data_IF_389029479353
#
_entry.id   IF_389029479353
#
_cell.length_a   1.000
_cell.length_b   1.000
_cell.length_c   1.000
_cell.angle_alpha   90.00
_cell.angle_beta   90.00
_cell.angle_gamma   90.00
#
_symmetry.space_group_name_H-M   'P 1'
#
loop_
_entity.id
_entity.type
_entity.pdbx_description
1 polymer ?
#
# COMPACT_ATOMS: atom_id res chain seq x y z
N UNK A 1 13.64 11.76 -14.39
CA UNK A 1 13.47 10.88 -13.93
C UNK A 1 12.85 9.17 -14.03
N UNK A 2 13.36 8.30 -13.01
CA UNK A 2 12.81 7.26 -13.72
C UNK A 2 11.50 6.46 -13.38
N UNK A 3 10.97 6.24 -14.35
CA UNK A 3 9.34 5.97 -14.32
C UNK A 3 8.81 4.65 -13.95
N UNK A 4 7.85 4.27 -13.18
CA UNK A 4 7.67 2.78 -12.31
C UNK A 4 6.78 2.69 -13.14
N UNK A 5 6.19 1.42 -13.11
CA UNK A 5 5.20 0.83 -13.39
C UNK A 5 4.46 0.38 -11.93
N UNK A 6 3.33 1.08 -11.18
CA UNK A 6 3.10 1.21 -9.77
C UNK A 6 1.34 0.45 -10.02
N UNK A 7 0.89 -0.22 -8.98
CA UNK A 7 -0.20 -0.71 -9.06
C UNK A 7 -0.64 -0.16 -7.21
N UNK A 8 -1.96 0.31 -7.13
CA UNK A 8 -2.63 -0.24 -5.97
C UNK A 8 -3.47 -1.37 -5.72
N UNK A 9 -3.58 -2.32 -4.27
CA UNK A 9 -4.30 -2.76 -4.06
C UNK A 9 -5.48 -2.36 -3.22
N UNK A 10 -6.35 -3.30 -3.00
CA UNK A 10 -7.68 -2.81 -2.90
C UNK A 10 -8.54 -3.95 -1.73
N UNK A 11 -9.11 -3.99 -0.91
CA UNK A 11 -10.68 -4.78 -0.85
C UNK A 11 -11.43 -5.25 -1.97
N UNK A 12 -12.04 -6.52 -2.11
CA UNK A 12 -12.71 -6.75 -3.49
C UNK A 12 -14.03 -5.84 -3.19
N UNK A 13 -14.74 -5.03 -4.33
CA UNK A 13 -15.67 -4.47 -4.41
C UNK A 13 -15.15 -3.17 -4.49
N UNK A 14 -14.14 -2.59 -4.09
CA UNK A 14 -13.42 -1.09 -4.26
C UNK A 14 -12.64 -0.71 -5.37
N UNK A 15 -12.27 -1.24 -6.42
CA UNK A 15 -11.37 -0.98 -7.60
C UNK A 15 -12.18 0.25 -8.30
N UNK A 16 -13.32 0.61 -8.28
CA UNK A 16 -13.93 1.41 -8.97
C UNK A 16 -13.80 2.73 -8.21
N UNK A 17 -13.75 2.83 -6.71
CA UNK A 17 -13.42 3.71 -6.15
C UNK A 17 -12.21 4.23 -5.87
N UNK A 18 -11.11 3.10 -5.94
CA UNK A 18 -9.59 3.21 -5.81
C UNK A 18 -9.04 3.77 -7.23
N UNK A 19 -10.01 3.53 -8.23
CA UNK A 19 -9.63 3.91 -9.54
C UNK A 19 -10.14 5.43 -10.25
N UNK A 20 -11.11 5.85 -9.04
CA UNK A 20 -12.00 7.31 -9.00
C UNK A 20 -10.46 8.42 -8.29
N UNK A 21 -10.20 7.57 -7.20
CA UNK A 21 -9.24 8.75 -6.40
C UNK A 21 -7.78 9.10 -7.39
N UNK A 22 -7.29 7.47 -8.15
CA UNK A 22 -6.08 8.15 -8.69
C UNK A 22 -6.65 8.73 -10.12
N UNK A 23 -7.84 8.72 -10.67
CA UNK A 23 -7.88 9.53 -11.85
C UNK A 23 -8.08 11.03 -11.42
N UNK A 24 -9.06 11.00 -10.16
CA UNK A 24 -8.88 12.35 -9.81
C UNK A 24 -7.32 13.21 -9.34
N UNK A 25 -6.50 12.56 -9.28
CA UNK A 25 -5.04 13.03 -9.17
C UNK A 25 -4.33 12.98 -10.27
N UNK A 26 -4.97 12.80 -11.28
CA UNK A 26 -4.21 13.21 -13.12
C UNK A 26 -3.84 11.40 -13.23
N UNK A 27 -3.67 10.62 -12.83
CA UNK A 27 -3.39 9.08 -13.73
C UNK A 27 -4.12 8.43 -14.07
N UNK A 28 -3.41 8.45 -15.72
CA UNK A 28 -4.21 7.11 -16.77
C UNK A 28 -4.17 6.45 -15.57
N UNK A 29 -5.38 5.00 -15.79
CA UNK A 29 -5.26 3.87 -14.90
C UNK A 29 -6.06 2.51 -16.06
N UNK A 30 -5.61 1.38 -15.32
CA UNK A 30 -5.83 0.26 -15.90
C UNK A 30 -6.32 -0.76 -14.58
N UNK A 31 -7.83 -0.70 -14.75
CA UNK A 31 -8.27 -1.73 -13.73
C UNK A 31 -8.29 -2.97 -14.06
N UNK A 32 -7.86 -4.12 -12.50
CA UNK A 32 -7.97 -5.23 -12.48
C UNK A 32 -8.30 -5.99 -11.70
N UNK A 33 -8.87 -6.89 -11.13
CA UNK A 33 -9.64 -7.37 -9.89
C UNK A 33 -8.40 -7.13 -8.99
N UNK A 34 -8.44 -6.87 -7.97
CA UNK A 34 -8.32 -6.18 -6.52
C UNK A 34 -6.60 -5.15 -7.04
N UNK A 35 -6.61 -4.57 -7.91
CA UNK A 35 -6.05 -3.80 -8.22
C UNK A 35 -6.10 -2.68 -9.47
N UNK A 36 -5.41 -1.51 -9.21
CA UNK A 36 -5.30 -0.78 -10.58
C UNK A 36 -4.21 -0.31 -10.70
N UNK A 37 -3.59 -0.39 -11.74
CA UNK A 37 -2.11 0.01 -11.91
C UNK A 37 -2.13 1.64 -12.85
N UNK A 38 -1.22 1.87 -12.49
CA UNK A 38 -1.00 3.27 -12.76
C UNK A 38 0.80 3.44 -13.22
N UNK A 39 1.22 4.88 -13.99
CA UNK A 39 2.29 5.25 -13.95
C UNK A 39 2.95 6.70 -13.77
N UNK A 40 4.22 6.20 -12.85
CA UNK A 40 4.49 7.33 -12.00
C UNK A 40 6.03 6.99 -11.33
N UNK A 41 6.59 8.43 -11.07
CA UNK A 41 7.73 8.61 -10.12
C UNK A 41 7.67 8.26 -8.86
N UNK A 42 8.96 8.65 -8.29
CA UNK A 42 9.06 8.58 -6.75
C UNK A 42 8.32 9.36 -5.89
N UNK A 43 7.75 10.64 -7.09
CA UNK A 43 7.03 11.63 -6.16
C UNK A 43 5.88 11.15 -5.84
N UNK A 44 5.15 10.74 -7.24
CA UNK A 44 4.01 9.75 -7.02
C UNK A 44 3.77 8.53 -5.91
N UNK A 45 4.65 7.78 -5.99
CA UNK A 45 4.78 6.83 -4.68
C UNK A 45 4.70 7.69 -3.56
N UNK A 46 5.27 8.49 -3.54
CA UNK A 46 4.99 9.29 -1.92
C UNK A 46 3.52 9.99 -2.15
N UNK A 47 3.65 10.50 -3.40
CA UNK A 47 1.64 11.27 -3.55
C UNK A 47 0.73 10.05 -3.30
N UNK A 48 0.95 9.26 -3.65
CA UNK A 48 -0.33 7.97 -3.75
C UNK A 48 -0.27 7.62 -2.44
N UNK A 49 1.24 6.85 -1.78
CA UNK A 49 0.63 6.37 -0.33
C UNK A 49 0.35 7.48 0.82
N UNK A 50 0.81 8.81 0.47
CA UNK A 50 -0.05 9.46 1.37
C UNK A 50 -1.53 10.31 1.32
N UNK A 51 -1.89 10.27 -0.09
CA UNK A 51 -2.98 10.61 0.03
C UNK A 51 -4.35 9.66 -0.53
N UNK A 52 -3.81 8.26 -1.08
CA UNK A 52 -5.06 7.25 -0.90
C UNK A 52 -6.05 7.11 0.16
N UNK A 53 -6.96 7.01 0.13
CA UNK A 53 -7.87 6.56 1.45
C UNK A 53 -8.40 4.98 1.48
N UNK A 54 -8.90 4.73 -0.03
CA UNK A 54 -9.45 3.57 0.19
C UNK A 54 -8.29 2.05 -0.42
N UNK A 55 -7.17 2.45 -0.52
CA UNK A 55 -6.49 1.47 -0.72
C UNK A 55 -5.48 0.87 0.04
N UNK A 56 -5.25 -0.31 -0.04
CA UNK A 56 -4.29 -1.23 1.33
C UNK A 56 -2.91 -0.68 0.90
N UNK A 57 -2.55 -0.95 -0.41
CA UNK A 57 -1.17 -0.74 -0.44
C UNK A 57 -0.74 -0.35 -1.47
N UNK A 58 0.55 0.31 -1.82
CA UNK A 58 0.89 0.75 -3.27
C UNK A 58 2.45 0.20 -3.50
N UNK A 59 2.40 -0.75 -4.92
CA UNK A 59 3.56 -1.66 -5.13
C UNK A 59 3.83 -1.20 -6.31
N UNK A 60 5.43 -1.18 -6.56
CA UNK A 60 5.98 -0.91 -7.90
C UNK A 60 5.85 -2.71 -8.62
N UNK A 61 5.41 -2.73 -9.77
CA UNK A 61 5.27 -3.67 -10.56
C UNK A 61 6.40 -3.71 -11.03
N UNK A 62 7.93 -4.96 -10.69
CA UNK A 62 8.97 -5.47 -10.87
C UNK A 62 9.02 -5.95 -12.66
N UNK A 63 8.36 -7.16 -12.43
CA UNK A 63 8.11 -8.12 -13.59
C UNK A 63 7.04 -8.62 -13.36
N UNK A 64 6.47 -8.96 -14.56
CA UNK A 64 5.30 -10.12 -14.99
C UNK A 64 5.56 -11.35 -15.75
N UNK A 65 4.95 -12.36 -15.28
CA UNK A 65 5.55 -13.49 -16.79
C UNK A 65 4.36 -14.65 -16.41
N UNK A 66 4.56 -15.88 -17.08
CA UNK A 66 3.70 -16.66 -17.51
C UNK A 66 4.77 -17.91 -16.47
N UNK A 67 4.35 -18.71 -15.32
CA UNK A 67 4.44 -19.47 -14.69
C UNK A 67 3.68 -20.81 -14.13
N UNK A 68 4.04 -22.00 -14.46
CA UNK A 68 3.02 -23.35 -14.49
C UNK A 68 4.29 -24.52 -13.63
N UNK A 69 5.40 -23.80 -13.28
CA UNK A 69 6.08 -24.86 -12.74
C UNK A 69 7.17 -24.19 -11.74
N UNK A 70 8.18 -24.98 -10.99
CA UNK A 70 9.19 -24.27 -10.06
C UNK A 70 10.39 -23.70 -10.91
N UNK A 71 10.43 -24.12 -11.73
CA UNK A 71 11.81 -24.02 -12.45
C UNK A 71 11.74 -22.32 -13.29
N UNK A 72 10.23 -23.02 -14.43
CA UNK A 72 10.00 -21.46 -15.08
C UNK A 72 10.04 -20.30 -13.45
N UNK A 73 9.51 -19.69 -12.36
CA UNK A 73 9.27 -19.42 -11.15
C UNK A 73 10.52 -18.96 -11.05
N UNK A 74 11.38 -19.89 -10.93
CA UNK A 74 12.96 -19.82 -10.51
C UNK A 74 14.10 -18.67 -11.62
N UNK A 75 14.01 -19.45 -12.96
CA UNK A 75 14.39 -18.69 -14.20
C UNK A 75 14.38 -17.44 -14.09
N UNK A 76 12.98 -17.08 -13.89
CA UNK A 76 12.18 -15.61 -14.74
C UNK A 76 12.80 -14.75 -13.40
N UNK A 77 12.22 -14.88 -11.76
CA UNK A 77 13.07 -14.38 -11.12
C UNK A 77 14.64 -14.13 -11.01
N UNK A 78 15.25 -14.90 -10.98
CA UNK A 78 16.47 -15.30 -11.10
C UNK A 78 17.09 -13.72 -12.34
N UNK A 79 16.74 -13.86 -13.62
CA UNK A 79 17.03 -13.26 -14.37
C UNK A 79 16.75 -11.58 -14.47
N UNK A 80 16.04 -11.04 -13.35
CA UNK A 80 15.66 -9.89 -12.77
C UNK A 80 17.15 -9.36 -12.52
N UNK A 81 17.48 -7.72 -13.02
CA UNK A 81 18.32 -7.15 -12.30
C UNK A 81 18.45 -6.78 -10.64
N UNK A 82 18.53 -7.61 -10.26
CA UNK A 82 18.17 -7.43 -8.36
C UNK A 82 19.11 -6.56 -7.79
N UNK A 83 20.07 -6.46 -7.97
CA UNK A 83 21.26 -5.65 -7.81
C UNK A 83 21.09 -3.81 -7.94
N UNK A 84 20.12 -3.40 -8.60
CA UNK A 84 19.76 -2.07 -9.26
C UNK A 84 19.29 -1.44 -8.14
N UNK A 85 18.39 -2.68 -7.30
CA UNK A 85 17.17 -2.59 -6.53
C UNK A 85 17.36 -3.16 -5.01
N UNK A 86 18.38 -3.99 -4.69
CA UNK A 86 18.49 -4.38 -3.36
C UNK A 86 19.84 -4.27 -2.93
N UNK A 87 20.54 -3.51 -2.06
CA UNK A 87 21.98 -3.32 -1.64
C UNK A 87 22.31 -4.77 -1.12
N UNK A 88 23.63 -5.00 -1.10
CA UNK A 88 24.04 -6.46 -1.02
C UNK A 88 23.81 -7.01 0.50
N UNK A 89 23.39 -5.68 1.47
CA UNK A 89 22.74 -6.31 2.96
C UNK A 89 21.59 -5.84 3.06
N UNK A 90 20.45 -6.10 2.22
CA UNK A 90 19.16 -5.84 1.96
C UNK A 90 18.60 -6.78 3.20
N UNK A 91 17.34 -6.66 4.15
CA UNK A 91 16.51 -7.43 4.36
C UNK A 91 15.51 -7.31 3.17
N UNK A 92 15.13 -8.79 2.53
CA UNK A 92 14.26 -8.95 1.85
C UNK A 92 13.37 -10.19 1.96
N UNK A 93 12.26 -9.94 3.00
CA UNK A 93 10.91 -10.91 3.48
C UNK A 93 10.39 -10.80 1.74
N UNK A 94 10.17 -12.16 1.59
CA UNK A 94 9.28 -11.91 0.26
C UNK A 94 8.20 -13.04 0.75
N UNK A 95 7.13 -12.21 0.10
CA UNK A 95 5.71 -13.07 0.18
C UNK A 95 4.49 -13.50 -0.45
N UNK A 96 4.54 -14.77 -0.40
CA UNK A 96 4.17 -15.18 -1.48
C UNK A 96 2.25 -15.06 -1.53
N UNK A 97 1.64 -15.84 -2.62
CA UNK A 97 0.19 -15.88 -2.71
C UNK A 97 -0.08 -16.53 -4.17
N UNK A 98 -0.70 -17.64 -4.35
CA UNK A 98 -1.21 -18.12 -5.49
C UNK A 98 -2.57 -18.64 -5.42
N UNK A 99 -3.12 -18.15 -6.72
CA UNK A 99 -4.57 -18.29 -6.31
C UNK A 99 -4.89 -18.91 -7.67
N UNK A 100 -5.69 -19.82 -8.18
CA UNK A 100 -6.48 -20.23 -9.22
C UNK A 100 -5.18 -20.96 -10.20
N UNK A 101 -4.12 -21.24 -10.13
CA UNK A 101 -2.85 -21.64 -10.41
C UNK A 101 -2.25 -23.17 -10.44
N UNK A 102 -1.35 -23.65 -11.22
CA UNK A 102 -0.57 -24.52 -10.51
C UNK A 102 0.15 -24.97 -9.74
N UNK A 103 0.69 -23.68 -9.88
CA UNK A 103 1.71 -23.22 -8.67
C UNK A 103 0.45 -23.02 -7.13
N UNK A 104 0.26 -23.75 -6.40
CA UNK A 104 -0.50 -23.12 -5.68
C UNK A 104 -0.02 -23.30 -3.93
N UNK A 105 0.85 -23.91 -3.80
CA UNK A 105 1.83 -24.05 -2.44
C UNK A 105 2.09 -22.50 -2.21
N UNK A 106 1.82 -21.67 -1.50
CA UNK A 106 2.43 -20.20 -0.81
C UNK A 106 3.53 -20.27 -0.49
N UNK A 107 3.85 -21.67 0.28
CA UNK A 107 5.14 -21.79 1.12
C UNK A 107 6.47 -21.74 -0.36
N UNK A 108 6.18 -22.78 -0.59
CA UNK A 108 6.60 -22.89 -1.74
C UNK A 108 7.59 -21.75 -3.17
N UNK A 109 5.96 -21.25 -2.94
CA UNK A 109 6.66 -20.42 -3.97
C UNK A 109 7.54 -18.98 -3.25
N UNK A 110 6.82 -18.88 -2.19
CA UNK A 110 8.25 -17.87 -1.44
C UNK A 110 9.69 -18.29 -1.41
N UNK A 111 9.93 -19.63 -0.81
CA UNK A 111 10.73 -20.19 -1.32
C UNK A 111 11.40 -20.03 -2.37
N UNK A 112 11.14 -20.60 -3.80
CA UNK A 112 11.35 -20.09 -4.69
C UNK A 112 12.18 -19.35 -4.89
N UNK A 113 11.21 -17.89 -5.17
CA UNK A 113 11.37 -16.93 -5.64
C UNK A 113 12.77 -15.68 -4.29
N UNK A 114 12.52 -16.51 -3.02
CA UNK A 114 13.70 -15.71 -2.04
C UNK A 114 14.91 -16.60 -2.42
N UNK A 115 15.19 -17.71 -2.84
CA UNK A 115 16.67 -18.80 -3.34
C UNK A 115 16.87 -17.97 -4.76
N UNK A 116 16.15 -17.89 -5.52
CA UNK A 116 16.25 -17.25 -6.99
C UNK A 116 17.25 -15.81 -6.58
N UNK A 117 15.91 -15.10 -5.97
CA UNK A 117 16.86 -13.94 -5.56
C UNK A 117 18.17 -13.95 -5.19
N UNK A 118 18.52 -14.83 -4.02
CA UNK A 118 19.53 -14.77 -3.38
C UNK A 118 20.36 -15.31 -4.14
N UNK A 119 20.35 -16.01 -4.79
CA UNK A 119 21.45 -16.96 -5.81
C UNK A 119 21.86 -15.90 -6.89
N UNK A 120 20.69 -14.53 -7.33
CA UNK A 120 20.97 -13.85 -8.38
C UNK A 120 22.15 -12.71 -7.71
N UNK A 121 21.53 -12.15 -6.66
CA UNK A 121 22.45 -11.37 -5.62
C UNK A 121 23.84 -12.07 -5.38
N UNK A 122 24.03 -13.26 -4.74
CA UNK A 122 25.46 -13.98 -4.63
C UNK A 122 26.34 -13.82 -6.05
N UNK A 123 25.66 -13.64 -6.88
CA UNK A 123 26.19 -13.94 -8.39
C UNK A 123 26.77 -12.42 -8.76
N UNK A 124 25.28 -11.38 -8.61
CA UNK A 124 25.83 -10.01 -8.74
C UNK A 124 27.00 -9.14 -8.33
N UNK A 125 27.18 -9.64 -7.01
CA UNK A 125 27.63 -8.87 -6.21
C UNK A 125 29.17 -9.98 -5.72
N UNK A 126 29.26 -10.65 -6.58
CA UNK A 126 30.72 -11.95 -6.61
C UNK A 126 31.23 -11.90 -4.90
N UNK A 127 29.47 -12.38 -4.53
CA UNK A 127 30.24 -12.94 -2.82
C UNK A 127 30.18 -14.86 -2.59
N UNK A 128 30.88 -15.13 -1.68
CA UNK A 128 30.99 -15.97 -1.12
C UNK A 128 30.37 -16.57 -0.10
N UNK A 129 28.99 -17.16 0.16
CA UNK A 129 28.15 -17.20 1.61
C UNK A 129 26.75 -16.97 0.92
N UNK A 130 26.55 -16.05 2.29
CA UNK A 130 25.50 -15.88 2.74
C UNK A 130 24.98 -14.04 2.44
N UNK A 131 24.09 -13.74 2.22
CA UNK A 131 23.82 -12.21 2.29
C UNK A 131 23.53 -11.98 3.50
N UNK A 132 24.47 -10.63 4.06
CA UNK A 132 24.26 -10.53 5.61
C UNK A 132 23.10 -10.18 6.28
N UNK A 133 21.76 -9.40 5.11
CA UNK A 133 20.69 -8.91 5.42
C UNK A 133 20.21 -8.20 6.94
N UNK A 134 21.70 -7.38 6.86
CA UNK A 134 21.13 -6.96 7.93
C UNK A 134 20.89 -5.33 7.87
N UNK A 135 20.92 -4.63 6.89
CA UNK A 135 20.31 -3.12 6.12
C UNK A 135 18.72 -3.22 5.93
N UNK A 136 18.34 -2.07 5.30
CA UNK A 136 17.18 -1.72 5.09
C UNK A 136 16.49 -2.87 4.64
N UNK A 137 14.80 -2.68 5.13
CA UNK A 137 14.16 -3.91 4.35
C UNK A 137 13.42 -3.24 3.48
N UNK A 138 13.12 -4.27 2.22
CA UNK A 138 12.87 -4.10 0.87
C UNK A 138 11.48 -5.12 1.13
N UNK A 139 10.27 -4.94 1.52
CA UNK A 139 9.22 -5.75 1.57
C UNK A 139 8.86 -6.81 -0.07
N UNK A 140 9.50 -7.74 -0.53
CA UNK A 140 8.94 -8.27 -1.60
C UNK A 140 7.46 -9.07 -1.81
N UNK A 141 6.85 -9.25 -2.65
CA UNK A 141 5.54 -9.67 -2.95
C UNK A 141 5.55 -10.94 -4.62
N UNK A 142 5.31 -11.97 -4.18
CA UNK A 142 5.18 -12.91 -5.72
C UNK A 142 3.91 -13.45 -5.26
N UNK A 143 3.02 -12.82 -6.26
CA UNK A 143 1.43 -13.07 -6.32
C UNK A 143 1.04 -13.74 -7.86
N UNK A 144 0.72 -15.23 -7.53
CA UNK A 144 0.57 -15.98 -8.96
C UNK A 144 -0.96 -15.80 -9.05
N UNK A 145 -1.51 -15.49 -10.21
CA UNK A 145 -2.89 -15.59 -10.31
C UNK A 145 -3.33 -16.02 -12.14
N UNK A 146 -3.89 -17.39 -12.29
CA UNK A 146 -4.23 -18.06 -13.26
C UNK A 146 -3.08 -18.38 -13.86
N UNK A 147 -1.69 -18.61 -13.04
CA UNK A 147 -0.28 -19.08 -13.74
C UNK A 147 0.34 -17.75 -14.35
N UNK A 148 -0.06 -16.51 -13.83
CA UNK A 148 0.93 -15.28 -14.29
C UNK A 148 1.22 -14.70 -13.17
N UNK A 149 2.61 -14.95 -12.87
CA UNK A 149 3.83 -14.80 -11.60
C UNK A 149 3.37 -13.32 -11.78
N UNK A 150 3.59 -12.59 -10.67
CA UNK A 150 3.86 -10.60 -10.72
C UNK A 150 4.99 -10.59 -9.50
N UNK A 151 6.09 -10.01 -9.92
CA UNK A 151 7.24 -10.07 -8.86
C UNK A 151 6.84 -8.38 -8.39
N UNK A 152 6.49 -7.79 -7.17
CA UNK A 152 6.84 -6.37 -6.60
C UNK A 152 7.59 -6.43 -5.27
N UNK A 153 7.59 -4.89 -5.54
CA UNK A 153 8.74 -4.18 -4.54
C UNK A 153 7.15 -3.26 -3.55
N UNK A 154 6.89 -3.63 -2.34
CA UNK A 154 5.98 -2.90 -1.50
C UNK A 154 6.77 -1.58 -1.09
N UNK A 155 5.96 -0.57 -1.86
CA UNK A 155 6.26 1.10 -0.98
C UNK A 155 5.51 1.08 0.18
N UNK A 156 4.72 0.63 0.63
CA UNK A 156 3.83 1.33 1.75
C UNK A 156 4.22 0.67 2.95
N UNK A 157 4.67 -0.96 3.52
CA UNK A 157 4.93 -1.46 4.43
C UNK A 157 3.85 -2.01 5.22
N UNK A 158 3.07 -1.58 6.27
CA UNK A 158 2.24 -1.50 7.25
C UNK A 158 0.87 -0.86 6.33
N UNK A 159 -0.08 -1.79 5.88
CA UNK A 159 -1.40 -1.25 5.16
C UNK A 159 -1.69 0.15 5.44
N UNK A 160 -2.34 0.67 4.75
CA UNK A 160 -2.40 2.02 4.59
C UNK A 160 -3.69 2.46 5.15
N UNK A 161 -5.09 1.29 5.62
CA UNK A 161 -5.87 1.76 6.52
C UNK A 161 -4.96 2.14 8.02
N UNK A 162 -3.76 1.22 8.07
CA UNK A 162 -3.63 1.77 9.72
C UNK A 162 -2.91 3.12 9.33
N UNK A 163 -3.68 4.41 9.62
CA UNK A 163 -3.41 5.32 9.31
C UNK A 163 -2.67 6.25 10.23
N UNK A 164 -2.21 5.91 11.89
CA UNK A 164 -1.19 6.25 12.72
C UNK A 164 -1.97 6.52 13.83
N UNK A 165 -3.32 7.53 14.02
CA UNK A 165 -3.84 7.87 14.69
C UNK A 165 -4.81 7.27 15.94
N UNK A 166 -4.77 6.05 14.98
CA UNK A 166 -5.77 5.45 16.59
C UNK A 166 -4.76 4.85 17.73
N UNK A 167 -4.78 5.21 18.96
CA UNK A 167 -4.04 4.44 19.90
C UNK A 167 -4.57 3.68 20.75
N UNK A 168 -6.02 3.46 20.83
CA UNK A 168 -6.16 2.36 21.30
C UNK A 168 -7.49 1.17 20.39
N UNK A 169 -7.52 -0.23 21.29
CA UNK A 169 -8.48 -0.80 19.82
C UNK A 169 -9.47 -1.18 20.92
N UNK A 170 -10.54 -0.62 20.58
CA UNK A 170 -11.90 -1.78 20.80
C UNK A 170 -12.00 -2.88 19.78
N UNK A 171 -12.72 -3.70 20.53
CA UNK A 171 -13.01 -4.61 19.52
C UNK A 171 -12.86 -4.54 17.84
N UNK A 172 -13.41 -6.11 17.30
CA UNK A 172 -12.98 -5.59 15.44
C UNK A 172 -13.90 -3.73 15.05
N UNK A 173 -13.02 -3.18 15.46
CA UNK A 173 -13.65 -2.09 14.10
C UNK A 173 -13.43 -1.92 13.12
N UNK A 174 -14.70 -1.08 12.29
CA UNK A 174 -14.33 -0.92 10.65
C UNK A 174 -12.96 -0.38 9.99
N UNK A 175 -12.81 -1.12 9.28
CA UNK A 175 -11.13 -0.45 8.66
C UNK A 175 -11.51 0.77 8.10
N UNK A 176 -10.06 1.64 8.46
CA UNK A 176 -10.32 3.03 7.83
C UNK A 176 -10.65 3.32 6.64
N UNK A 177 -9.83 2.56 5.66
CA UNK A 177 -10.11 2.30 4.31
C UNK A 177 -11.40 2.23 3.81
N UNK A 178 -12.37 1.50 4.47
CA UNK A 178 -13.50 0.47 4.23
C UNK A 178 -14.14 2.17 4.69
N UNK A 179 -14.34 1.97 5.54
CA UNK A 179 -14.98 3.61 6.08
C UNK A 179 -14.56 5.07 5.19
N UNK A 180 -13.36 5.43 4.69
CA UNK A 180 -13.10 6.13 3.77
C UNK A 180 -14.29 5.47 2.35
N UNK A 181 -13.90 4.59 2.22
CA UNK A 181 -14.50 4.02 0.97
C UNK A 181 -15.95 3.95 0.91
N UNK A 182 -16.61 3.79 1.78
CA UNK A 182 -18.68 4.12 1.92
C UNK A 182 -18.67 5.54 2.12
N UNK A 183 -18.01 6.44 2.51
CA UNK A 183 -17.93 7.85 2.03
C UNK A 183 -18.10 7.95 0.85
N UNK A 184 -16.98 7.78 -0.06
CA UNK A 184 -16.67 8.22 -1.24
C UNK A 184 -17.63 7.46 -1.99
N UNK A 185 -18.65 6.48 -2.01
CA UNK A 185 -19.46 6.37 -2.65
C UNK A 185 -20.79 6.65 -2.51
N UNK A 186 -20.84 7.86 -1.75
CA UNK A 186 -21.70 8.69 -1.10
C UNK A 186 -20.97 10.16 -2.19
N UNK A 187 -22.71 11.23 -2.21
CA UNK A 187 -21.73 12.80 -2.14
C UNK A 187 -20.88 13.57 -1.07
N UNK A 188 -21.19 12.91 -0.03
CA UNK A 188 -20.24 13.46 0.79
C UNK A 188 -18.82 14.19 0.74
N UNK A 189 -18.68 15.07 0.46
CA UNK A 189 -17.24 16.05 0.62
C UNK A 189 -17.07 17.08 1.81
N UNK A 190 -17.92 16.92 2.71
CA UNK A 190 -17.35 18.05 3.76
C UNK A 190 -18.45 19.31 3.73
N UNK A 191 -19.03 19.59 2.81
CA UNK A 191 -19.78 20.86 2.76
C UNK A 191 -21.54 20.62 3.62
N UNK A 192 -21.82 19.44 3.46
CA UNK A 192 -22.81 19.02 4.49
C UNK A 192 -22.93 18.18 5.78
N UNK A 193 -23.51 18.81 6.85
CA UNK A 193 -23.52 17.99 8.16
C UNK A 193 -23.67 16.21 8.10
N UNK A 194 -22.91 15.33 8.51
CA UNK A 194 -22.68 14.58 8.61
C UNK A 194 -23.20 13.45 10.02
N UNK A 195 -24.23 12.69 10.32
CA UNK A 195 -24.63 11.80 11.58
C UNK A 195 -24.19 10.26 11.26
N UNK A 196 -23.52 10.13 12.39
CA UNK A 196 -23.20 8.60 12.64
C UNK A 196 -24.08 8.23 14.01
N UNK A 197 -24.74 7.81 13.60
CA UNK A 197 -25.71 7.69 15.19
C UNK A 197 -25.36 5.49 16.22
N UNK A 198 -24.57 5.02 15.55
CA UNK A 198 -23.91 4.18 15.87
C UNK A 198 -22.15 3.82 15.57
N UNK A 199 -21.34 5.14 16.30
CA UNK A 199 -20.44 5.57 15.66
C UNK A 199 -19.06 4.18 16.21
N UNK A 200 -19.33 3.37 17.41
CA UNK A 200 -17.96 2.79 17.84
C UNK A 200 -17.19 3.72 18.19
N UNK A 201 -16.33 3.33 17.80
CA UNK A 201 -14.75 3.80 18.00
C UNK A 201 -14.33 4.88 17.25
N UNK A 202 -15.57 5.84 16.66
CA UNK A 202 -15.66 7.01 15.85
C UNK A 202 -14.70 6.68 14.22
N UNK A 203 -15.14 5.70 14.30
CA UNK A 203 -13.68 5.59 12.29
C UNK A 203 -14.57 6.22 11.26
N UNK A 204 -15.55 5.96 11.04
CA UNK A 204 -16.46 6.62 10.22
C UNK A 204 -16.58 8.46 10.04
N UNK A 205 -17.08 8.93 11.53
CA UNK A 205 -16.76 10.21 11.97
C UNK A 205 -15.50 10.13 11.56
N UNK A 206 -14.27 10.23 11.92
CA UNK A 206 -12.63 10.49 12.05
C UNK A 206 -12.95 10.28 10.61
N UNK A 207 -13.02 9.24 9.41
CA UNK A 207 -12.39 9.57 8.10
C UNK A 207 -13.13 10.69 7.42
N UNK A 208 -14.62 11.03 7.67
CA UNK A 208 -15.44 12.02 7.25
C UNK A 208 -14.89 13.27 7.52
N UNK A 209 -14.36 13.51 8.80
CA UNK A 209 -13.31 14.75 9.25
C UNK A 209 -12.16 14.62 8.85
N UNK A 210 -11.74 14.10 8.21
CA UNK A 210 -9.79 13.81 7.04
C UNK A 210 -10.39 14.46 5.49
N UNK A 211 -11.33 13.68 5.32
CA UNK A 211 -12.21 14.10 4.10
C UNK A 211 -12.58 15.93 3.88
N UNK A 212 -13.04 15.94 4.97
CA UNK A 212 -14.03 17.22 5.49
C UNK A 212 -12.67 18.46 5.01
N UNK A 213 -11.73 18.17 5.92
CA UNK A 213 -10.63 19.34 6.28
C UNK A 213 -9.59 19.09 5.29
N UNK A 214 -9.90 18.40 4.11
CA UNK A 214 -8.85 17.81 2.98
C UNK A 214 -7.17 17.22 3.97
N UNK A 215 -7.03 16.40 4.86
CA UNK A 215 -6.03 16.06 5.67
C UNK A 215 -5.83 14.66 5.27
N UNK A 216 -4.70 14.57 4.50
CA UNK A 216 -4.07 13.40 4.16
C UNK A 216 -3.59 12.07 5.03
N UNK A 217 -4.65 10.93 4.66
CA UNK A 217 -4.79 9.89 5.52
C UNK A 217 -3.29 9.42 6.03
N UNK A 218 -2.20 9.40 5.48
CA UNK A 218 -0.72 9.11 5.65
C UNK A 218 0.03 9.84 6.36
N UNK A 219 -0.86 11.26 6.65
CA UNK A 219 0.24 12.08 7.91
C UNK A 219 1.12 11.86 9.06
N UNK A 220 -0.07 10.91 9.71
CA UNK A 220 0.81 10.07 10.82
C UNK A 220 1.66 8.91 10.84
N UNK A 221 2.00 8.50 9.65
CA UNK A 221 2.68 7.19 9.37
C UNK A 221 3.82 7.08 9.12
N UNK A 222 5.01 6.39 8.87
CA UNK A 222 6.32 6.19 7.86
C UNK A 222 5.58 4.91 6.82
N UNK A 223 6.25 4.77 5.86
CA UNK A 223 6.56 4.14 4.84
C UNK A 223 7.42 3.54 4.20
N UNK A 224 7.22 1.60 3.49
CA UNK A 224 8.51 1.32 3.56
C UNK A 224 9.41 1.81 2.64
N UNK A 225 8.97 2.67 1.62
CA UNK A 225 9.82 3.53 0.52
C UNK A 225 10.97 4.62 1.66
N UNK A 226 10.48 5.07 2.78
CA UNK A 226 11.66 6.38 3.89
C UNK A 226 12.83 5.10 4.05
N UNK A 227 12.82 3.96 3.74
CA UNK A 227 13.77 2.69 3.98
C UNK A 227 15.07 2.45 2.92
N UNK A 228 14.36 3.20 1.88
CA UNK A 228 15.10 2.44 0.18
C UNK A 228 16.14 3.46 0.24
N UNK A 229 17.50 2.70 -0.25
CA UNK A 229 18.91 3.60 -0.41
C UNK A 229 18.68 4.60 -1.30
N UNK A 230 17.60 3.82 -2.58
CA UNK A 230 18.20 4.76 -3.69
C UNK A 230 16.25 5.71 -4.00
N UNK A 231 15.88 5.80 -2.75
CA UNK A 231 14.76 6.63 -2.01
C UNK A 231 15.33 8.05 -2.07
N UNK A 232 14.66 9.27 -2.84
CA UNK A 232 15.06 10.46 -2.43
C UNK A 232 14.13 10.59 -1.11
N UNK A 233 14.58 10.83 0.11
CA UNK A 233 14.22 11.05 1.71
C UNK A 233 13.59 12.40 2.01
N UNK A 234 13.33 13.24 0.96
CA UNK A 234 13.02 14.31 0.83
C UNK A 234 11.82 14.82 0.08
N UNK A 235 11.60 13.86 -0.63
CA UNK A 235 10.44 14.13 -0.91
C UNK A 235 9.08 13.65 -0.11
N UNK A 236 9.14 12.91 0.74
CA UNK A 236 8.02 12.47 1.85
C UNK A 236 7.85 13.84 2.33
N UNK A 237 9.18 14.35 3.25
CA UNK A 237 9.18 15.13 3.86
C UNK A 237 8.88 16.93 3.24
N UNK A 238 9.02 17.12 1.73
CA UNK A 238 8.50 17.93 1.10
C UNK A 238 7.03 17.80 0.87
N UNK A 239 6.05 16.52 0.31
CA UNK A 239 5.02 16.05 0.48
C UNK A 239 4.11 16.56 1.62
N UNK A 240 4.77 15.98 2.74
CA UNK A 240 4.64 16.15 3.95
C UNK A 240 4.48 17.71 4.32
N UNK A 241 4.86 18.35 4.05
CA UNK A 241 5.09 19.69 4.46
C UNK A 241 3.71 20.10 3.32
N UNK A 242 3.61 19.89 2.37
CA UNK A 242 2.95 20.67 1.34
C UNK A 242 1.45 19.85 1.81
N UNK A 243 1.24 19.00 2.18
CA UNK A 243 -0.40 18.28 2.70
C UNK A 243 -0.96 19.03 3.95
N UNK A 244 0.24 19.58 4.72
CA UNK A 244 0.03 20.77 5.64
C UNK A 244 -0.76 22.19 5.63
N UNK A 245 -0.20 22.47 4.87
CA UNK A 245 -0.69 23.79 4.46
C UNK A 245 -2.05 23.72 3.55
N UNK A 246 -2.27 22.47 2.80
CA UNK A 246 -3.82 22.00 2.06
C UNK A 246 -5.17 21.83 2.89
N UNK A 247 -4.34 21.80 4.30
CA UNK A 247 -5.85 21.33 5.33
C UNK A 247 -6.41 22.22 5.03
N UNK A 248 -7.83 22.33 5.80
CA UNK A 248 -9.18 23.18 5.20
C UNK A 248 -9.85 23.81 6.36
N UNK A 249 -10.43 24.48 7.42
CA UNK A 249 -11.35 24.19 8.08
C UNK A 249 -12.66 23.51 8.06
N UNK A 250 -13.35 22.28 8.96
CA UNK A 250 -14.67 22.53 8.70
C UNK A 250 -15.68 23.19 8.87
N UNK A 251 -16.51 22.83 7.31
CA UNK A 251 -17.56 23.59 7.12
C UNK A 251 -18.76 23.33 7.52
N UNK A 252 -18.94 22.39 7.80
CA UNK A 252 -20.16 21.43 7.99
C UNK A 252 -19.89 20.43 9.73
N UNK A 253 -20.89 20.66 10.37
CA UNK A 253 -20.51 19.70 11.63
C UNK A 253 -20.75 18.21 11.37
N UNK A 254 -20.13 17.39 12.18
CA UNK A 254 -19.94 16.03 11.94
C UNK A 254 -20.46 15.48 13.76
N UNK A 255 -21.58 14.94 13.64
CA UNK A 255 -22.18 13.98 15.61
C UNK A 255 -21.85 12.67 14.79
N UNK A 256 -21.31 12.72 16.16
CA UNK A 256 -21.34 10.73 16.10
C UNK A 256 -22.13 10.69 17.64
N UNK A 257 -22.46 9.35 17.52
CA UNK A 257 -23.12 9.08 19.28
C UNK A 257 -22.95 7.52 19.03
N UNK A 258 -22.59 6.84 20.42
CA UNK A 258 -22.88 5.36 20.33
C UNK A 258 -23.94 5.38 21.84
N UNK A 259 -24.58 4.13 21.46
CA UNK A 259 -25.30 3.75 22.95
C UNK A 259 -24.07 3.04 23.84
N UNK A 260 -23.11 2.72 23.91
CA UNK A 260 -21.61 2.31 24.40
C UNK A 260 -21.11 3.33 25.10
N UNK A 261 -21.05 3.90 26.20
CA UNK A 261 -20.40 5.14 26.73
C UNK A 261 -18.59 4.40 26.15
N UNK A 262 -18.28 3.36 26.68
CA UNK A 262 -16.74 2.70 26.96
C UNK A 262 -16.17 2.90 25.11
N UNK A 263 -17.03 2.82 24.22
CA UNK A 263 -16.39 3.04 22.88
C UNK A 263 -16.59 4.42 22.23
N UNK A 264 -17.23 5.54 23.02
CA UNK A 264 -17.01 6.96 22.95
C UNK A 264 -15.83 7.42 23.43
N UNK A 265 -15.25 7.08 24.48
CA UNK A 265 -14.06 7.08 25.41
C UNK A 265 -12.87 7.03 24.41
N UNK A 266 -13.23 6.03 23.88
CA UNK A 266 -12.30 5.54 22.50
C UNK A 266 -12.00 6.61 21.66
N UNK A 267 -13.61 7.00 21.23
CA UNK A 267 -13.31 7.82 19.97
C UNK A 267 -13.00 9.58 19.88
N UNK A 268 -12.63 9.76 21.52
CA UNK A 268 -12.17 11.07 21.48
C UNK A 268 -10.78 11.38 21.80
#
# INVERSE_FOLDING_TARGET
MKEYQLYATMGAGFESVVNKELQGMGYKTRVENGRVFFKGTQEDIVKTNLWLRTADRVKILLKEFRATDFDTLFNETYDYDWAELLPVDAKFPVQGRAVKSKLHSEPDVQSIVKKAIVNKMVDQYHRRGFLPESGNEYPLDVHIYKNVARLSLDTTGASLFKRGYRVEHGGAPLKENFAAGLLRLTPYNGTHPLIDPMTGSGTLAIEAALIAKNIAPGTWRKFAFDGFDWFDANLHKAALAKAKTEVKPLEAPIWASDIDQSVLEIAK
#
